data_IF_671308665017
#
_entry.id   IF_671308665017
#
_cell.length_a   1.000
_cell.length_b   1.000
_cell.length_c   1.000
_cell.angle_alpha   90.00
_cell.angle_beta   90.00
_cell.angle_gamma   90.00
#
_symmetry.space_group_name_H-M   'P 1'
#
loop_
_entity.id
_entity.type
_entity.pdbx_description
1 polymer ?
#
# COMPACT_ATOMS: atom_id res chain seq x y z
N UNK A 1 -14.73 1.72 -9.66
CA UNK A 1 -13.13 1.26 -9.53
C UNK A 1 -12.83 1.77 -8.04
N UNK A 2 -13.84 1.21 -6.64
CA UNK A 2 -12.93 1.38 -5.69
C UNK A 2 -11.76 1.24 -5.30
N UNK A 3 -10.64 1.92 -4.40
CA UNK A 3 -9.10 1.78 -4.32
C UNK A 3 -9.03 1.89 -3.14
N UNK A 4 -8.19 0.82 -2.43
CA UNK A 4 -7.23 1.25 -0.86
C UNK A 4 -6.33 1.30 -1.59
N UNK A 5 -5.65 2.15 -0.64
CA UNK A 5 -4.22 2.32 -0.62
C UNK A 5 -3.23 2.45 0.88
N UNK A 6 -2.47 1.04 0.25
CA UNK A 6 -1.88 0.77 1.83
C UNK A 6 -0.40 1.28 1.78
N UNK A 7 -0.27 2.51 2.73
CA UNK A 7 1.31 3.47 3.19
C UNK A 7 1.72 3.02 4.26
N UNK A 8 3.09 3.67 4.87
CA UNK A 8 3.64 3.33 5.75
C UNK A 8 4.91 4.02 5.89
N UNK A 9 4.98 4.29 7.22
CA UNK A 9 6.40 5.59 7.33
C UNK A 9 7.74 5.32 6.80
N UNK A 10 8.12 4.24 7.11
CA UNK A 10 9.36 2.92 6.70
C UNK A 10 9.11 2.20 5.95
N UNK A 11 10.21 1.36 5.45
CA UNK A 11 10.65 0.27 4.98
C UNK A 11 10.44 -0.84 5.73
N UNK A 12 9.75 -2.09 5.42
CA UNK A 12 9.81 -2.83 6.42
C UNK A 12 8.30 -3.19 8.06
N UNK A 13 8.03 -2.42 7.93
CA UNK A 13 6.66 -1.79 9.16
C UNK A 13 5.60 -2.54 8.63
N UNK A 14 5.36 -3.61 8.10
CA UNK A 14 4.54 -4.64 7.76
C UNK A 14 3.51 -4.59 6.81
N UNK A 15 3.79 -3.49 5.81
CA UNK A 15 2.75 -2.76 5.14
C UNK A 15 2.26 -4.11 4.21
N UNK A 16 3.17 -4.96 3.20
CA UNK A 16 2.79 -6.55 2.74
C UNK A 16 2.44 -7.60 3.53
N UNK A 17 2.26 -7.50 4.92
CA UNK A 17 1.76 -8.50 5.64
C UNK A 17 -0.10 -7.64 5.89
N UNK A 18 -0.06 -6.44 6.04
CA UNK A 18 -1.44 -5.80 6.09
C UNK A 18 -1.87 -5.88 4.90
N UNK A 19 -1.69 -5.95 3.52
CA UNK A 19 -1.80 -6.09 2.48
C UNK A 19 -2.36 -7.40 2.15
N UNK A 20 -1.46 -8.48 2.29
CA UNK A 20 -2.08 -9.46 2.19
C UNK A 20 -2.69 -10.23 3.10
N UNK A 21 -3.01 -9.64 4.42
CA UNK A 21 -3.83 -10.19 5.52
C UNK A 21 -4.83 -9.39 4.92
N UNK A 22 -5.11 -8.30 4.69
CA UNK A 22 -6.70 -7.62 4.11
C UNK A 22 -7.42 -8.30 2.56
N UNK A 23 -6.35 -9.06 2.14
CA UNK A 23 -6.42 -9.84 0.33
C UNK A 23 -7.50 -11.18 1.62
N UNK A 24 -6.36 -11.65 2.02
CA UNK A 24 -7.02 -12.92 2.11
C UNK A 24 -8.46 -12.95 3.23
N UNK A 25 -8.56 -11.89 4.01
CA UNK A 25 -9.78 -11.55 4.45
C UNK A 25 -11.40 -11.15 4.29
N UNK A 26 -11.03 -10.86 2.81
CA UNK A 26 -11.95 -10.04 2.22
C UNK A 26 -11.71 -10.68 0.73
N UNK A 27 -11.98 -12.19 0.33
CA UNK A 27 -11.99 -12.93 -0.87
C UNK A 27 -12.76 -12.02 -1.82
N UNK A 28 -14.13 -11.75 -1.15
CA UNK A 28 -15.19 -11.70 -1.92
C UNK A 28 -15.58 -10.38 -2.50
N UNK A 29 -14.04 -9.31 -2.27
CA UNK A 29 -13.92 -8.06 -3.12
C UNK A 29 -12.91 -8.29 -4.34
N UNK A 30 -12.54 -9.46 -4.45
CA UNK A 30 -11.79 -9.65 -5.88
C UNK A 30 -10.64 -8.93 -6.18
N UNK A 31 -10.16 -8.85 -5.40
CA UNK A 31 -8.46 -7.76 -5.04
C UNK A 31 -7.92 -8.29 -6.32
N UNK A 32 -7.90 -6.87 -7.53
CA UNK A 32 -6.37 -6.68 -8.37
C UNK A 32 -5.47 -5.78 -6.93
N UNK A 33 -3.81 -6.20 -6.90
CA UNK A 33 -3.49 -6.07 -6.13
C UNK A 33 -2.32 -5.08 -6.84
N UNK A 34 -1.69 -4.08 -6.79
CA UNK A 34 -0.11 -3.89 -7.30
C UNK A 34 0.83 -3.12 -5.71
N UNK A 35 1.86 -3.81 -6.46
CA UNK A 35 3.36 -2.81 -5.36
C UNK A 35 3.79 -2.09 -6.30
N UNK A 36 4.02 -0.88 -5.75
CA UNK A 36 4.77 0.12 -6.27
C UNK A 36 6.05 0.61 -5.32
N UNK A 37 7.13 -0.11 -6.19
CA UNK A 37 8.39 0.15 -6.04
C UNK A 37 9.76 1.26 -6.78
N UNK A 38 10.19 1.98 -5.78
CA UNK A 38 10.92 3.04 -6.57
C UNK A 38 12.31 2.50 -6.48
N UNK A 39 13.01 2.89 -7.17
CA UNK A 39 14.72 2.42 -7.41
C UNK A 39 15.73 3.70 -7.57
N UNK A 40 17.01 3.07 -7.27
CA UNK A 40 17.57 4.49 -7.87
C UNK A 40 18.23 4.99 -6.47
N UNK A 41 17.83 4.63 -5.87
CA UNK A 41 19.18 5.17 -4.04
C UNK A 41 19.88 4.05 -3.88
N UNK A 42 20.18 3.46 -4.68
CA UNK A 42 21.77 2.63 -4.86
C UNK A 42 20.85 0.98 -3.87
N UNK A 43 19.44 0.72 -3.42
CA UNK A 43 19.12 -0.39 -3.08
C UNK A 43 17.82 -1.08 -3.44
N UNK A 44 18.04 -2.45 -3.67
CA UNK A 44 16.64 -2.66 -4.07
C UNK A 44 15.45 -3.18 -3.24
N UNK A 45 14.07 -2.72 -4.18
CA UNK A 45 12.70 -2.63 -3.69
C UNK A 45 12.57 -3.99 -2.82
N UNK A 46 13.53 -4.78 -3.94
CA UNK A 46 12.69 -6.47 -3.31
C UNK A 46 13.53 -6.81 -2.04
N UNK A 47 14.94 -6.94 -2.37
CA UNK A 47 15.55 -7.32 -1.12
C UNK A 47 16.33 -6.57 -0.48
N UNK A 48 16.58 -5.38 -0.39
CA UNK A 48 17.11 -4.49 0.02
C UNK A 48 18.54 -4.52 0.16
N UNK A 49 19.35 -4.96 -1.08
CA UNK A 49 20.70 -4.96 -1.31
C UNK A 49 21.25 -4.21 -2.53
N UNK A 50 22.01 -4.20 -3.26
CA UNK A 50 22.51 -3.44 -4.25
C UNK A 50 21.72 -3.63 -5.16
N UNK A 51 21.55 -2.60 -6.11
CA UNK A 51 20.13 -3.76 -7.44
C UNK A 51 20.46 -2.70 -8.77
N UNK A 52 20.91 -3.39 -9.67
CA UNK A 52 21.38 -3.65 -10.91
C UNK A 52 19.98 -3.63 -11.93
N UNK A 53 19.11 -3.63 -11.21
CA UNK A 53 17.62 -4.47 -11.92
C UNK A 53 17.07 -3.23 -12.93
N UNK A 54 17.62 -1.80 -12.75
CA UNK A 54 17.55 -0.19 -13.39
C UNK A 54 18.34 -0.66 -14.74
N UNK A 55 18.06 -1.42 -15.85
CA UNK A 55 18.56 -1.09 -17.11
C UNK A 55 18.25 0.60 -17.30
N UNK A 56 19.28 1.20 -17.82
CA UNK A 56 19.13 2.45 -18.06
C UNK A 56 18.44 3.31 -19.30
N UNK A 57 17.92 1.65 -20.16
CA UNK A 57 16.79 1.82 -20.77
C UNK A 57 15.70 1.78 -20.63
N UNK A 58 15.04 1.68 -19.73
CA UNK A 58 13.72 2.13 -19.37
C UNK A 58 13.29 2.49 -17.92
N UNK A 59 12.62 4.11 -17.95
CA UNK A 59 12.36 5.18 -16.72
C UNK A 59 11.42 3.90 -15.66
N UNK A 60 10.47 2.79 -16.23
CA UNK A 60 9.77 1.92 -15.22
C UNK A 60 9.04 0.78 -16.11
N UNK A 61 9.12 -0.47 -15.57
CA UNK A 61 8.67 -1.09 -16.06
C UNK A 61 6.88 -2.01 -15.38
N UNK A 62 5.96 -2.42 -15.54
CA UNK A 62 4.98 -3.18 -14.89
C UNK A 62 4.93 -4.30 -15.59
N UNK A 63 5.15 -5.40 -14.46
CA UNK A 63 5.10 -7.07 -14.56
C UNK A 63 3.61 -7.72 -13.77
N UNK A 64 3.38 -8.72 -14.54
CA UNK A 64 2.16 -9.43 -13.79
C UNK A 64 2.86 -10.32 -12.81
N UNK A 65 2.70 -10.68 -11.80
CA UNK A 65 3.01 -11.73 -10.86
C UNK A 65 2.30 -13.10 -11.04
N UNK A 66 3.06 -13.77 -11.08
CA UNK A 66 2.63 -15.42 -11.44
C UNK A 66 2.64 -16.93 -10.59
N UNK A 67 3.69 -16.24 -9.45
CA UNK A 67 4.26 -17.10 -8.36
C UNK A 67 3.13 -17.03 -7.44
N UNK A 68 3.00 -17.94 -6.77
CA UNK A 68 2.68 -18.44 -5.51
C UNK A 68 3.25 -19.04 -4.60
N UNK A 69 4.66 -18.28 -4.79
CA UNK A 69 5.84 -19.39 -3.84
C UNK A 69 6.02 -18.81 -2.48
N UNK A 70 5.13 -17.49 -2.86
CA UNK A 70 5.23 -16.74 -1.29
C UNK A 70 6.54 -16.23 -1.23
N UNK A 71 7.30 -15.74 -2.00
CA UNK A 71 8.66 -15.67 -2.17
C UNK A 71 9.48 -14.01 -1.91
N UNK A 72 8.32 -13.31 -3.11
CA UNK A 72 8.53 -12.22 -3.12
C UNK A 72 7.25 -11.29 -2.48
N UNK A 73 7.21 -10.39 -1.89
CA UNK A 73 6.07 -9.50 -1.82
C UNK A 73 4.80 -9.74 -2.98
N UNK A 74 5.41 -9.39 -4.02
CA UNK A 74 3.84 -9.63 -5.12
C UNK A 74 3.32 -10.92 -5.15
N UNK A 75 4.21 -12.31 -4.86
CA UNK A 75 3.57 -13.49 -5.05
C UNK A 75 3.06 -13.25 -3.39
N UNK A 76 3.33 -13.40 -1.98
CA UNK A 76 2.19 -13.35 -1.25
C UNK A 76 0.96 -12.79 -1.48
N UNK A 77 0.54 -11.45 -2.11
CA UNK A 77 -0.67 -10.83 -2.19
C UNK A 77 -1.71 -12.01 -3.29
N UNK A 78 -0.51 -13.18 -4.37
CA UNK A 78 -1.32 -13.67 -5.23
C UNK A 78 -1.53 -14.93 -4.12
N UNK A 79 -0.44 -15.34 -3.10
CA UNK A 79 -0.82 -16.38 -2.54
C UNK A 79 -2.01 -16.18 -1.54
N UNK A 80 -2.31 -14.83 -1.20
CA UNK A 80 -3.11 -14.64 -0.05
C UNK A 80 -4.86 -14.71 -0.90
N UNK A 81 -4.76 -14.65 -1.85
CA UNK A 81 -5.64 -14.89 -2.88
C UNK A 81 -6.38 -13.50 -4.12
N UNK A 82 -5.28 -12.69 -3.76
CA UNK A 82 -5.54 -11.62 -4.69
C UNK A 82 -6.07 -12.26 -6.54
N UNK A 83 -6.88 -11.73 -7.01
CA UNK A 83 -7.30 -12.03 -8.27
C UNK A 83 -6.30 -11.86 -9.11
N UNK A 84 -5.78 -10.77 -9.08
CA UNK A 84 -4.70 -10.21 -10.10
C UNK A 84 -3.51 -9.39 -9.86
N UNK A 85 -1.89 -9.92 -9.97
CA UNK A 85 -0.79 -8.57 -8.95
C UNK A 85 -0.16 -8.08 -9.84
N UNK A 86 -0.01 -6.88 -9.54
CA UNK A 86 0.93 -6.31 -10.39
C UNK A 86 2.34 -5.80 -10.04
N UNK A 87 3.48 -6.16 -10.09
CA UNK A 87 4.39 -5.11 -9.85
C UNK A 87 5.33 -3.66 -10.94
N UNK A 88 4.56 -3.24 -10.09
CA UNK A 88 5.32 -2.20 -10.66
C UNK A 88 6.49 -1.58 -10.41
N UNK A 89 7.80 -1.22 -11.04
CA UNK A 89 8.94 -0.46 -10.47
C UNK A 89 9.17 0.60 -11.10
N UNK A 90 9.50 1.76 -10.86
CA UNK A 90 10.26 3.09 -11.97
C UNK A 90 11.30 3.81 -10.81
N UNK A 91 12.14 4.24 -11.61
CA UNK A 91 13.27 5.17 -10.98
C UNK A 91 12.21 6.38 -9.85
N UNK A 92 13.04 6.21 -9.46
CA UNK A 92 13.21 7.72 -7.88
C UNK A 92 12.70 9.11 -8.64
N UNK A 93 10.87 9.31 -8.45
CA UNK A 93 11.04 10.68 -9.01
C UNK A 93 9.66 10.71 -10.63
N UNK A 94 10.04 9.06 -11.29
CA UNK A 94 9.50 8.94 -12.58
C UNK A 94 8.18 7.85 -12.68
N UNK A 95 7.36 8.13 -11.31
CA UNK A 95 6.44 7.16 -11.49
C UNK A 95 4.94 7.73 -11.94
N UNK A 96 5.10 9.19 -12.80
CA UNK A 96 4.09 10.11 -13.67
C UNK A 96 3.69 9.19 -14.76
N UNK A 97 5.16 8.80 -15.35
CA UNK A 97 5.16 7.60 -16.63
C UNK A 97 4.70 6.64 -16.67
N UNK A 98 4.52 6.28 -15.56
CA UNK A 98 4.15 4.44 -15.54
C UNK A 98 2.53 4.52 -15.22
N UNK A 99 2.17 5.53 -14.76
CA UNK A 99 0.90 6.17 -14.14
C UNK A 99 -0.32 5.65 -15.24
N UNK A 100 -0.38 6.23 -16.72
CA UNK A 100 -1.00 5.54 -17.23
C UNK A 100 -1.10 4.24 -18.20
N UNK A 101 0.23 3.73 -17.82
CA UNK A 101 0.06 2.10 -18.27
C UNK A 101 -0.62 1.01 -16.80
N UNK A 102 -0.29 1.72 -15.88
CA UNK A 102 -0.94 1.32 -14.51
C UNK A 102 -2.55 1.53 -14.55
N UNK A 103 -2.88 2.52 -15.05
CA UNK A 103 -4.18 2.81 -15.02
C UNK A 103 -5.22 2.54 -15.80
N UNK A 104 -4.78 1.47 -17.27
CA UNK A 104 -5.00 0.95 -18.07
C UNK A 104 -5.13 -0.61 -17.59
N UNK A 105 -3.92 -1.21 -16.78
CA UNK A 105 -3.92 -2.71 -16.13
C UNK A 105 -4.86 -2.92 -15.02
N UNK A 106 -5.28 -1.73 -14.61
CA UNK A 106 -6.36 -1.44 -13.45
C UNK A 106 -8.08 -1.29 -13.77
N UNK A 107 -7.88 -0.65 -14.69
CA UNK A 107 -9.54 -0.41 -15.71
C UNK A 107 -10.26 -1.68 -15.38
N UNK A 108 -9.80 -2.53 -15.85
CA UNK A 108 -11.22 -4.05 -15.26
C UNK A 108 -11.17 -4.78 -14.28
N UNK A 109 -10.65 -4.00 -12.93
CA UNK A 109 -10.79 -4.69 -11.77
C UNK A 109 -11.61 -4.39 -11.14
N UNK A 110 -12.23 -4.88 -10.28
CA UNK A 110 -13.62 -4.58 -9.59
C UNK A 110 -13.39 -3.74 -7.81
N UNK A 111 -12.33 -4.07 -7.28
CA UNK A 111 -11.30 -3.66 -6.59
C UNK A 111 -9.99 -3.42 -6.46
N UNK A 112 -9.32 -2.66 -6.21
CA UNK A 112 -7.83 -2.19 -6.49
C UNK A 112 -7.04 -2.25 -4.90
N UNK A 113 -6.37 -3.00 -4.27
CA UNK A 113 -5.41 -2.71 -3.38
C UNK A 113 -4.14 -2.54 -3.93
N UNK A 114 -3.28 -1.13 -3.35
CA UNK A 114 -2.09 -0.85 -4.01
C UNK A 114 -1.01 -0.80 -2.22
N UNK A 115 0.28 -0.90 -2.74
CA UNK A 115 0.91 -0.29 -1.55
C UNK A 115 1.91 0.42 -2.06
N UNK A 116 2.03 1.31 -1.73
CA UNK A 116 2.25 2.50 -2.18
C UNK A 116 2.25 3.97 -1.13
N UNK A 117 2.69 4.82 -1.02
CA UNK A 117 2.69 6.01 -0.28
C UNK A 117 2.59 7.32 -1.83
N UNK A 118 3.92 6.86 -3.02
CA UNK A 118 3.83 7.66 -3.59
C UNK A 118 3.19 7.84 -5.16
N UNK A 119 1.83 7.04 -4.78
CA UNK A 119 1.03 6.90 -5.07
C UNK A 119 -0.33 7.57 -5.45
N UNK A 120 -0.01 8.36 -4.14
CA UNK A 120 -0.95 9.38 -3.41
C UNK A 120 -0.76 10.48 -3.93
N UNK A 121 0.48 10.94 -5.33
CA UNK A 121 0.39 11.82 -5.73
C UNK A 121 -0.14 12.43 -7.11
N UNK A 122 -0.66 11.22 -7.23
CA UNK A 122 -1.53 10.57 -8.85
C UNK A 122 -3.09 9.79 -8.58
N UNK A 123 -3.31 9.68 -7.42
CA UNK A 123 -4.58 9.44 -7.14
C UNK A 123 -5.37 9.87 -6.10
N UNK A 124 -6.53 9.88 -5.84
CA UNK A 124 -7.62 9.81 -4.49
C UNK A 124 -8.05 8.38 -4.59
N UNK A 125 -7.21 7.77 -3.27
CA UNK A 125 -8.34 6.40 -3.07
C UNK A 125 -9.53 6.90 -2.92
N UNK A 126 -10.10 5.70 -2.46
CA UNK A 126 -11.78 5.89 -1.43
C UNK A 126 -11.31 5.38 -0.34
N UNK A 127 -10.56 4.90 0.35
CA UNK A 127 -9.42 4.34 1.69
C UNK A 127 -8.05 4.39 1.65
N UNK A 128 -7.43 5.57 2.31
CA UNK A 128 -6.02 5.07 2.51
C UNK A 128 -5.95 5.36 4.10
N UNK A 129 -5.28 3.96 4.04
CA UNK A 129 -4.64 3.69 5.71
C UNK A 129 -3.04 3.22 5.61
N UNK A 130 -2.50 4.27 6.44
CA UNK A 130 -1.08 4.21 6.62
C UNK A 130 -0.57 3.46 8.17
N UNK A 131 0.53 2.50 7.87
CA UNK A 131 1.29 1.56 8.62
C UNK A 131 1.99 2.61 9.62
N UNK A 132 2.50 2.60 10.89
CA UNK A 132 3.20 3.03 11.49
C UNK A 132 3.83 2.17 12.61
N UNK A 133 4.89 2.44 12.87
CA UNK A 133 5.53 1.12 14.07
C UNK A 133 6.51 2.42 14.55
N UNK A 134 6.29 2.40 16.05
CA UNK A 134 6.73 3.60 16.84
C UNK A 134 8.42 3.15 17.04
N UNK A 135 8.42 1.89 16.54
CA UNK A 135 10.24 1.16 17.51
C UNK A 135 11.11 1.44 15.92
N UNK A 136 10.37 2.04 14.94
CA UNK A 136 11.33 2.38 13.87
C UNK A 136 11.74 3.60 13.69
N UNK A 137 12.86 4.34 13.43
CA UNK A 137 13.43 5.46 13.66
C UNK A 137 13.01 6.55 12.31
N UNK A 138 13.15 5.67 11.15
CA UNK A 138 13.13 6.17 9.47
C UNK A 138 11.45 6.96 9.29
N UNK A 139 11.32 7.67 9.13
CA UNK A 139 10.26 8.57 8.88
C UNK A 139 10.27 8.98 6.96
N UNK A 140 9.83 8.71 6.00
CA UNK A 140 10.08 9.21 4.98
C UNK A 140 9.33 10.36 4.36
N UNK A 141 9.94 10.92 3.40
CA UNK A 141 9.41 12.26 3.43
C UNK A 141 7.77 11.82 2.37
N UNK A 142 8.00 11.19 1.37
CA UNK A 142 6.31 11.03 0.97
C UNK A 142 5.56 9.79 1.81
N UNK A 143 5.79 9.47 2.89
CA UNK A 143 4.59 9.31 4.38
C UNK A 143 4.67 10.40 5.17
N UNK A 144 5.12 11.24 5.29
CA UNK A 144 4.83 12.58 5.90
C UNK A 144 3.86 13.26 5.05
N UNK A 145 4.40 13.44 3.74
CA UNK A 145 3.84 14.10 2.77
C UNK A 145 2.35 14.26 2.54
N UNK A 146 1.40 12.45 2.94
CA UNK A 146 0.70 12.27 2.65
C UNK A 146 -0.14 11.66 4.34
N UNK A 147 0.41 11.90 5.34
CA UNK A 147 -0.32 12.13 6.61
C UNK A 147 -1.51 12.16 6.63
N UNK A 148 -1.74 13.58 6.49
CA UNK A 148 -3.18 14.47 6.74
C UNK A 148 -4.33 13.80 5.51
N UNK A 149 -4.01 13.06 4.57
CA UNK A 149 -4.94 12.38 3.64
C UNK A 149 -5.12 10.70 4.35
N UNK A 150 -4.40 10.33 5.75
CA UNK A 150 -4.74 9.10 6.01
C UNK A 150 -6.52 8.94 6.89
N UNK A 151 -7.10 7.64 6.08
CA UNK A 151 -8.68 7.77 6.74
C UNK A 151 -8.35 7.20 7.99
N UNK A 152 -6.83 5.85 8.56
CA UNK A 152 -7.16 5.04 9.40
C UNK A 152 -5.80 5.17 9.51
N UNK A 153 -5.03 4.68 10.56
CA UNK A 153 -3.49 4.59 11.04
C UNK A 153 -3.46 2.91 11.74
N UNK A 154 -2.64 2.26 11.06
CA UNK A 154 -2.35 0.51 12.03
C UNK A 154 -1.15 1.21 12.41
N UNK A 155 -1.19 1.07 14.14
CA UNK A 155 0.08 1.50 15.07
C UNK A 155 0.23 0.06 15.30
N UNK A 156 1.92 -0.62 15.19
CA UNK A 156 2.22 -1.04 16.28
C UNK A 156 2.58 -0.76 17.50
N UNK A 157 2.28 -1.23 18.36
CA UNK A 157 2.57 -1.52 20.08
C UNK A 157 4.10 -1.53 19.90
N UNK A 158 4.76 -0.19 21.23
CA UNK A 158 5.57 -0.46 21.28
C UNK A 158 5.63 0.05 22.68
N UNK A 159 6.79 -0.52 22.84
CA UNK A 159 6.98 -0.34 24.82
C UNK A 159 7.13 0.96 25.27
N UNK A 160 7.87 1.81 24.48
CA UNK A 160 8.45 3.25 24.68
C UNK A 160 7.88 4.06 23.41
N UNK A 161 8.37 5.08 23.69
CA UNK A 161 7.53 6.28 22.79
C UNK A 161 8.38 6.02 21.27
N UNK A 162 7.56 7.11 20.56
CA UNK A 162 8.08 6.56 19.07
C UNK A 162 9.54 7.22 19.16
N UNK A 163 10.24 6.11 18.37
CA UNK A 163 11.58 7.15 17.60
C UNK A 163 12.62 7.71 16.67
N UNK A 164 10.51 8.10 15.75
CA UNK A 164 11.04 9.35 15.33
C UNK A 164 11.09 10.50 15.72
N UNK A 165 12.07 11.87 15.37
CA UNK A 165 12.16 12.82 15.76
C UNK A 165 11.39 13.77 14.59
N UNK A 166 10.71 14.85 15.63
CA UNK A 166 10.41 16.03 14.47
C UNK A 166 9.42 15.95 13.51
N UNK A 167 8.52 14.66 13.78
CA UNK A 167 6.91 14.16 12.91
C UNK A 167 5.92 14.40 13.95
N UNK A 168 5.30 14.89 13.86
CA UNK A 168 3.84 15.20 14.27
C UNK A 168 2.66 14.53 14.13
N UNK A 169 2.03 13.86 14.83
CA UNK A 169 1.07 12.96 14.42
C UNK A 169 -0.42 13.96 14.33
N UNK A 170 -0.44 15.15 14.62
CA UNK A 170 -1.57 15.91 14.53
C UNK A 170 -2.41 15.69 13.29
N UNK A 171 -2.05 15.30 11.85
CA UNK A 171 -2.35 15.53 11.23
C UNK A 171 -3.43 14.12 10.88
N UNK A 172 -3.11 13.15 11.47
CA UNK A 172 -4.09 11.98 11.81
C UNK A 172 -4.75 11.62 13.32
N UNK A 173 -4.76 12.87 13.96
CA UNK A 173 -5.60 13.36 15.23
C UNK A 173 -6.83 13.01 14.80
N UNK A 174 -8.14 12.41 15.97
CA UNK A 174 -9.12 12.38 15.55
C UNK A 174 -9.40 10.66 14.44
N UNK A 175 -8.14 10.53 13.57
CA UNK A 175 -8.55 9.31 12.92
C UNK A 175 -9.00 7.88 13.52
N UNK A 176 -9.16 6.89 12.76
CA UNK A 176 -9.23 5.50 13.48
C UNK A 176 -7.73 5.26 13.89
N UNK A 177 -7.91 4.31 14.86
CA UNK A 177 -6.25 3.91 15.53
C UNK A 177 -6.69 2.43 15.40
N UNK A 178 -5.85 1.92 14.74
CA UNK A 178 -5.78 0.21 15.03
C UNK A 178 -4.42 -0.54 15.68
N UNK A 179 -4.52 -0.69 16.76
CA UNK A 179 -3.38 -1.16 17.74
C UNK A 179 -2.64 -2.89 16.97
N UNK A 180 -1.38 -2.94 16.75
CA UNK A 180 -1.30 -4.19 16.00
C UNK A 180 -0.22 -4.84 17.12
N UNK A 181 -0.08 -6.10 17.32
CA UNK A 181 1.53 -6.85 17.89
C UNK A 181 1.48 -7.94 16.63
N UNK A 182 2.73 -7.38 15.97
CA UNK A 182 3.45 -8.50 14.86
C UNK A 182 3.56 -9.83 15.59
N UNK A 183 2.83 -10.92 14.85
CA UNK A 183 3.00 -11.32 13.81
C UNK A 183 1.24 -11.26 12.94
N UNK A 184 0.58 -10.65 13.60
CA UNK A 184 -0.90 -10.25 14.12
C UNK A 184 -0.77 -8.61 13.42
N UNK A 185 -1.08 -8.78 11.74
CA UNK A 185 -0.85 -6.86 11.53
C UNK A 185 -2.35 -6.85 11.01
N UNK A 186 -3.39 -7.69 10.49
CA UNK A 186 -5.07 -7.80 10.16
C UNK A 186 -5.43 -7.97 11.69
N UNK A 187 -6.65 -7.24 11.88
CA UNK A 187 -7.66 -7.72 13.24
C UNK A 187 -8.97 -7.79 12.27
N UNK A 188 -9.82 -8.21 13.20
CA UNK A 188 -11.74 -7.78 12.66
C UNK A 188 -11.68 -6.37 12.01
N UNK A 189 -11.49 -5.96 13.21
CA UNK A 189 -11.72 -4.04 13.23
C UNK A 189 -11.33 -3.51 11.88
N UNK A 190 -10.24 -3.62 11.76
CA UNK A 190 -9.63 -3.42 10.34
C UNK A 190 -10.23 -3.87 9.08
N UNK A 191 -10.54 -5.31 8.84
CA UNK A 191 -11.20 -6.10 7.99
C UNK A 191 -12.39 -5.35 8.44
N UNK A 192 -13.31 -5.40 8.73
CA UNK A 192 -14.54 -4.54 8.64
C UNK A 192 -14.79 -3.26 8.56
N UNK A 193 -13.87 -2.04 9.11
CA UNK A 193 -13.46 -0.72 9.08
C UNK A 193 -13.60 -0.72 7.25
N UNK A 194 -12.31 -1.37 6.52
CA UNK A 194 -12.57 -1.73 5.13
C UNK A 194 -13.84 -2.44 4.27
N UNK A 195 -14.26 -2.89 4.80
CA UNK A 195 -15.99 -3.26 4.60
C UNK A 195 -16.80 -2.61 4.59
N UNK A 196 -17.10 -1.89 5.31
CA UNK A 196 -17.56 -1.30 5.64
C UNK A 196 -17.59 0.13 4.49
N UNK A 197 -16.22 1.06 4.52
CA UNK A 197 -16.15 1.48 3.29
C UNK A 197 -16.17 1.39 2.29
N UNK A 198 -16.21 0.09 1.22
CA UNK A 198 -16.10 -0.01 0.74
C UNK A 198 -17.76 -0.55 0.06
N UNK A 199 -18.56 -0.78 1.01
CA UNK A 199 -20.20 -0.97 0.57
C UNK A 199 -20.37 0.83 1.06
N UNK A 200 -19.96 1.42 1.28
CA UNK A 200 -20.76 3.04 1.15
C UNK A 200 -20.03 3.60 -0.24
N UNK A 201 -18.91 3.28 -0.84
CA UNK A 201 -18.88 3.29 -2.15
C UNK A 201 -19.76 2.98 -3.54
N UNK A 202 -20.26 2.19 -3.54
CA UNK A 202 -21.12 1.38 -4.31
C UNK A 202 -22.21 2.20 -4.06
N UNK A 203 -22.68 2.69 -3.22
CA UNK A 203 -24.08 3.47 -2.85
C UNK A 203 -23.99 4.61 -4.18
N UNK A 204 -22.58 4.84 -4.28
CA UNK A 204 -22.50 6.43 -4.59
C UNK A 204 -22.53 6.42 -6.35
N UNK A 205 -22.70 5.47 -7.21
CA UNK A 205 -23.10 5.51 -8.38
C UNK A 205 -23.92 6.88 -8.66
N UNK A 206 -24.02 7.55 -9.54
CA UNK A 206 -24.66 8.80 -9.86
C UNK A 206 -25.87 7.75 -10.73
N UNK A 207 -27.00 8.12 -10.45
CA UNK A 207 -27.89 7.87 -11.41
C UNK A 207 -27.95 8.40 -12.47
N UNK A 208 -27.51 7.86 -13.64
CA UNK A 208 -27.52 8.66 -14.95
C UNK A 208 -28.99 9.17 -15.71
N UNK A 209 -29.46 10.15 -15.17
CA UNK A 209 -30.34 10.70 -16.29
C UNK A 209 -30.09 11.34 -17.36
#
# INVERSE_FOLDING_TARGET
>A
MPTLVIGGHSRSVGKTSVVAGIIAALPEFRWTAAKITQYGHGVCGANGEACDCATADHAWAITEERSRAGDSDTSRFLTAGAHRVWWVRTQQGRLAEAMPALRARLAEAENVILESNSVMRFLRPDLYITVLDPATADFKNSAQEFLDRADAVILHEAANGPAWERVSLKPVAGRAVFRIVPPAYVMEEIVEFVRLRFASTETRVPSTE
#
